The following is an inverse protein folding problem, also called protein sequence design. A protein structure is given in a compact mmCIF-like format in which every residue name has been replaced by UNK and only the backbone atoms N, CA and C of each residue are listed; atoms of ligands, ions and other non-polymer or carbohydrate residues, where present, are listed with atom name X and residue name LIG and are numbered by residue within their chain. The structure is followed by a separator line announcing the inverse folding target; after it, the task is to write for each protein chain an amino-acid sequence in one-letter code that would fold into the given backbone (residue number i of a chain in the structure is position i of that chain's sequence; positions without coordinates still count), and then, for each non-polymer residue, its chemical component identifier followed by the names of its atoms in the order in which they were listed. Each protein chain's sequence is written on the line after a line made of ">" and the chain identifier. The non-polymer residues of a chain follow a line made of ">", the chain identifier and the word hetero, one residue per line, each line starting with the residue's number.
data_IF_792735581882
#
_entry.id   IF_792735581882
#
_cell.length_a   1.000
_cell.length_b   1.000
_cell.length_c   1.000
_cell.angle_alpha   90.00
_cell.angle_beta   90.00
_cell.angle_gamma   90.00
#
_symmetry.space_group_name_H-M   'P 1'
#
loop_
_entity.id
_entity.type
_entity.pdbx_description
1 polymer ?
#
# COMPACT_ATOMS: atom_id res chain seq x y z
N UNK A 1 -24.23 -4.33 8.54
CA UNK A 1 -23.91 -3.76 10.05
C UNK A 1 -22.33 -2.90 9.55
N UNK A 2 -21.89 -3.25 9.18
CA UNK A 2 -20.07 -2.74 8.34
C UNK A 2 -20.57 -1.98 7.16
N UNK A 3 -21.94 -2.52 6.70
CA UNK A 3 -22.54 -1.33 6.11
C UNK A 3 -22.86 -0.05 6.60
N UNK A 4 -23.42 0.00 7.61
CA UNK A 4 -23.51 1.28 8.56
C UNK A 4 -22.13 1.89 8.67
N UNK A 5 -21.14 1.60 8.64
CA UNK A 5 -19.49 2.13 8.85
C UNK A 5 -19.45 2.91 7.54
N UNK A 6 -19.44 1.88 6.33
CA UNK A 6 -19.53 2.46 4.82
C UNK A 6 -20.31 3.24 4.96
N UNK A 7 -21.38 3.33 5.29
CA UNK A 7 -22.57 4.40 4.75
C UNK A 7 -22.25 5.80 4.90
N UNK A 8 -21.99 6.17 6.56
CA UNK A 8 -21.29 7.09 7.20
C UNK A 8 -20.46 7.42 6.67
N UNK A 9 -18.91 6.70 6.36
CA UNK A 9 -17.88 7.56 5.71
C UNK A 9 -18.35 8.02 4.72
N UNK A 10 -19.37 7.00 3.85
CA UNK A 10 -19.35 8.33 2.54
C UNK A 10 -20.27 9.16 2.42
N UNK A 11 -21.07 9.07 3.32
CA UNK A 11 -22.09 10.52 3.75
C UNK A 11 -21.18 11.66 4.04
N UNK A 12 -20.05 11.51 4.92
CA UNK A 12 -19.27 12.58 5.32
C UNK A 12 -18.16 12.99 4.36
N UNK A 13 -17.79 11.99 3.40
CA UNK A 13 -16.69 12.14 2.17
C UNK A 13 -17.72 13.03 1.48
N UNK A 14 -19.26 13.08 0.92
CA UNK A 14 -19.77 13.66 -0.32
C UNK A 14 -20.24 15.05 0.35
N UNK A 15 -20.61 15.05 1.33
CA UNK A 15 -20.73 16.70 2.01
C UNK A 15 -19.74 17.36 1.99
N UNK A 16 -19.98 18.78 2.99
CA UNK A 16 -19.02 19.52 3.47
C UNK A 16 -18.71 19.43 4.87
N UNK A 17 -19.30 18.27 5.09
CA UNK A 17 -18.81 17.66 6.93
C UNK A 17 -17.22 17.56 7.22
N UNK A 18 -16.64 17.47 5.97
CA UNK A 18 -15.06 17.84 6.46
C UNK A 18 -14.13 19.10 6.70
N UNK A 19 -14.93 19.77 5.76
CA UNK A 19 -14.66 21.19 5.40
C UNK A 19 -14.74 22.03 6.89
N UNK A 20 -16.09 21.72 7.23
CA UNK A 20 -16.94 22.34 8.83
C UNK A 20 -15.81 21.87 9.97
N UNK A 21 -15.48 20.70 9.75
CA UNK A 21 -14.73 19.83 10.99
C UNK A 21 -13.00 20.76 10.90
N UNK A 22 -12.67 21.06 9.83
CA UNK A 22 -11.44 21.75 9.51
C UNK A 22 -11.87 23.18 10.02
N UNK A 23 -12.80 23.63 9.89
CA UNK A 23 -13.26 25.13 9.92
C UNK A 23 -13.28 25.06 11.22
N UNK A 24 -14.16 23.89 12.21
CA UNK A 24 -14.12 24.17 13.92
C UNK A 24 -12.95 23.89 14.97
N UNK A 25 -12.17 23.23 13.88
CA UNK A 25 -10.97 22.63 14.82
C UNK A 25 -9.65 24.22 14.04
N UNK A 26 -9.58 24.95 13.39
CA UNK A 26 -8.95 25.76 13.18
C UNK A 26 -9.61 27.55 13.64
N UNK A 27 -10.91 27.14 14.37
CA UNK A 27 -11.65 28.41 14.77
C UNK A 27 -11.00 29.38 15.68
N UNK A 28 -10.20 29.14 15.96
CA UNK A 28 -9.39 29.84 17.29
C UNK A 28 -8.00 29.22 17.61
N UNK A 29 -7.14 30.11 18.59
CA UNK A 29 -6.00 29.50 18.67
C UNK A 29 -4.60 29.27 17.69
N UNK A 30 -3.63 28.24 17.92
CA UNK A 30 -2.43 28.21 16.73
C UNK A 30 -2.64 27.07 16.77
N UNK A 31 -1.82 26.50 15.53
CA UNK A 31 -1.50 25.57 15.17
C UNK A 31 -1.47 23.91 16.43
N UNK A 32 -0.81 24.24 17.69
CA UNK A 32 -0.26 23.23 18.87
C UNK A 32 -2.14 22.56 19.01
N UNK A 33 -2.82 24.04 19.11
CA UNK A 33 -4.09 24.03 19.71
C UNK A 33 -4.96 22.94 18.62
N UNK A 34 -4.92 23.14 17.52
CA UNK A 34 -5.72 22.61 16.20
C UNK A 34 -5.41 21.13 16.28
N UNK A 35 -4.15 20.62 16.42
CA UNK A 35 -3.46 19.57 16.41
C UNK A 35 -4.23 18.46 17.51
N UNK A 36 -4.12 19.27 18.49
CA UNK A 36 -4.79 18.56 20.13
C UNK A 36 -6.12 18.33 19.85
N UNK A 37 -7.14 19.04 19.31
CA UNK A 37 -8.80 19.37 19.61
C UNK A 37 -8.46 18.17 18.18
N UNK A 38 -7.95 18.23 16.79
CA UNK A 38 -7.62 16.95 16.04
C UNK A 38 -7.56 15.61 16.58
N UNK A 39 -6.61 15.38 17.60
CA UNK A 39 -6.32 14.14 17.88
C UNK A 39 -7.28 13.65 18.65
N UNK A 40 -8.01 14.69 19.91
CA UNK A 40 -9.49 14.33 20.89
C UNK A 40 -9.90 14.14 19.43
N UNK A 41 -10.93 14.79 18.63
CA UNK A 41 -11.66 14.19 17.84
C UNK A 41 -11.86 12.33 17.14
N UNK A 42 -10.62 11.86 16.79
CA UNK A 42 -9.89 11.18 16.06
C UNK A 42 -10.08 9.98 16.85
N UNK A 43 -9.23 10.20 18.03
CA UNK A 43 -9.36 9.34 19.38
C UNK A 43 -10.87 8.93 19.54
N UNK A 44 -11.19 9.59 19.79
CA UNK A 44 -12.89 9.63 20.13
C UNK A 44 -13.63 9.24 18.93
N UNK A 45 -13.44 9.05 17.50
CA UNK A 45 -14.68 8.68 16.04
C UNK A 45 -15.47 9.83 16.31
N UNK A 46 -15.43 10.89 17.10
CA UNK A 46 -16.29 11.94 17.24
C UNK A 46 -15.51 13.60 17.14
N UNK A 47 -16.25 13.63 16.11
CA UNK A 47 -16.20 15.33 15.24
C UNK A 47 -17.63 16.28 15.90
N UNK A 48 -17.29 17.14 16.63
CA UNK A 48 -18.33 18.34 16.69
C UNK A 48 -17.60 19.26 15.67
N UNK A 49 -19.22 19.81 15.12
CA UNK A 49 -18.95 21.17 14.26
C UNK A 49 -20.09 21.91 13.80
N UNK A 50 -19.67 23.00 14.87
CA UNK A 50 -21.53 23.46 14.82
C UNK A 50 -22.06 23.06 16.30
N UNK A 51 -23.35 23.22 15.68
CA UNK A 51 -24.58 22.42 16.33
C UNK A 51 -24.83 20.97 15.99
N UNK A 52 -23.83 20.21 14.69
CA UNK A 52 -23.96 19.35 14.14
C UNK A 52 -22.91 18.66 14.98
N UNK A 53 -23.09 17.00 14.60
CA UNK A 53 -21.96 16.23 14.56
C UNK A 53 -22.03 14.56 14.49
N UNK A 54 -20.98 14.51 13.83
CA UNK A 54 -19.96 13.03 13.44
C UNK A 54 -19.64 11.86 14.22
N UNK A 55 -20.74 10.99 14.30
CA UNK A 55 -20.30 10.14 15.92
C UNK A 55 -19.87 8.70 15.62
N UNK A 56 -18.84 8.00 15.07
CA UNK A 56 -18.47 6.66 14.35
C UNK A 56 -18.08 5.80 15.34
N UNK A 57 -18.32 6.03 16.67
CA UNK A 57 -17.34 5.57 17.72
C UNK A 57 -18.05 4.04 18.02
N UNK A 58 -19.12 3.54 17.89
CA UNK A 58 -19.43 2.58 18.04
C UNK A 58 -19.18 1.48 16.72
N UNK A 59 -19.81 2.56 15.69
CA UNK A 59 -19.48 1.62 14.34
C UNK A 59 -18.06 1.31 13.81
N UNK A 60 -17.33 1.85 14.04
CA UNK A 60 -15.36 1.79 14.11
C UNK A 60 -14.87 0.94 15.03
N UNK A 61 -15.37 0.61 16.67
CA UNK A 61 -14.67 -0.29 17.60
C UNK A 61 -15.62 -1.86 17.36
N UNK A 62 -16.54 -1.26 16.76
CA UNK A 62 -17.11 -2.78 15.84
C UNK A 62 -16.70 -3.60 14.97
N UNK A 63 -15.86 -2.58 14.23
CA UNK A 63 -15.62 -3.03 12.66
C UNK A 63 -13.99 -3.38 13.11
N UNK A 64 -13.44 -2.51 13.73
CA UNK A 64 -11.71 -3.01 14.01
C UNK A 64 -11.83 -4.28 15.15
N UNK A 65 -12.77 -4.20 15.93
CA UNK A 65 -13.05 -5.57 17.42
C UNK A 65 -12.86 -6.98 15.99
N UNK A 66 -14.03 -6.98 15.39
CA UNK A 66 -13.81 -8.04 14.26
C UNK A 66 -12.96 -8.24 13.35
N UNK A 67 -12.04 -7.11 12.87
CA UNK A 67 -11.28 -7.53 12.44
C UNK A 67 -9.94 -7.82 12.63
N UNK A 68 -9.94 -7.48 14.08
CA UNK A 68 -9.02 -8.33 15.00
C UNK A 68 -9.27 -9.52 15.77
N UNK A 69 -10.26 -9.95 15.61
CA UNK A 69 -10.89 -11.48 15.92
C UNK A 69 -10.35 -12.22 14.98
N UNK A 70 -10.13 -11.88 13.43
CA UNK A 70 -9.48 -11.90 12.42
C UNK A 70 -8.21 -12.25 11.67
N UNK A 71 -7.13 -11.63 13.04
CA UNK A 71 -5.72 -11.64 12.99
C UNK A 71 -5.71 -10.13 12.40
N UNK A 72 -6.22 -9.36 11.97
CA UNK A 72 -5.75 -7.99 11.27
C UNK A 72 -5.77 -6.75 12.48
N UNK A 73 -4.81 -6.18 12.80
CA UNK A 73 -4.43 -5.18 12.80
C UNK A 73 -4.37 -3.55 12.01
N UNK A 74 -5.50 -3.20 12.23
CA UNK A 74 -5.49 -2.23 10.35
C UNK A 74 -5.13 -0.82 10.65
N UNK A 75 -5.66 -0.45 12.53
CA UNK A 75 -5.49 0.72 12.92
C UNK A 75 -4.85 1.31 13.43
N UNK A 76 -3.70 0.04 13.57
CA UNK A 76 -2.69 0.50 14.94
C UNK A 76 -1.25 0.07 13.98
N UNK A 77 -0.27 0.55 14.81
CA UNK A 77 0.97 0.07 14.03
C UNK A 77 1.55 -0.84 15.19
N UNK A 78 2.40 -1.61 14.74
CA UNK A 78 3.58 -2.67 14.92
C UNK A 78 4.92 -1.80 15.69
N UNK A 79 4.56 -1.87 17.14
CA UNK A 79 6.38 -1.14 17.52
C UNK A 79 7.54 -2.84 17.81
N UNK A 80 7.89 -2.03 16.97
CA UNK A 80 9.34 -3.23 16.98
C UNK A 80 10.68 -2.75 18.40
N UNK A 81 10.19 -1.80 19.38
CA UNK A 81 11.04 -1.85 20.38
C UNK A 81 10.49 -2.62 21.49
N UNK A 82 8.99 -2.53 21.73
CA UNK A 82 8.34 -3.19 22.50
C UNK A 82 7.82 -4.46 22.32
N UNK A 83 7.57 -4.66 21.01
CA UNK A 83 7.49 -6.05 20.96
C UNK A 83 5.47 -5.85 20.88
N UNK A 84 4.93 -4.66 20.92
CA UNK A 84 3.32 -5.00 20.78
C UNK A 84 2.51 -3.77 20.11
N UNK A 85 1.71 -3.74 19.52
CA UNK A 85 1.04 -2.89 19.22
C UNK A 85 0.66 -1.56 19.67
N UNK A 86 0.68 -0.52 18.57
CA UNK A 86 0.59 0.57 19.33
C UNK A 86 -1.20 1.52 20.13
N UNK A 87 -0.85 1.82 21.47
CA UNK A 87 -2.40 2.26 22.23
C UNK A 87 -2.49 3.21 21.14
N UNK A 88 -2.39 3.67 20.64
CA UNK A 88 -3.47 5.35 19.50
C UNK A 88 -3.07 4.49 18.32
N UNK A 89 -4.27 4.66 17.72
CA UNK A 89 -4.39 4.54 15.65
C UNK A 89 -3.31 5.49 15.09
N UNK A 90 -2.99 5.12 14.00
CA UNK A 90 -1.51 5.36 13.11
C UNK A 90 -1.60 7.30 12.71
N UNK A 91 -3.21 7.60 12.47
CA UNK A 91 -3.23 8.72 12.27
C UNK A 91 -3.26 10.16 13.77
N UNK A 92 -3.40 8.99 14.71
CA UNK A 92 -3.00 9.86 15.81
C UNK A 92 -1.53 10.09 15.99
N UNK A 93 -0.99 9.56 15.99
CA UNK A 93 0.55 9.12 16.37
C UNK A 93 1.47 9.93 15.17
N UNK A 94 0.77 10.21 14.24
CA UNK A 94 1.60 11.37 12.97
C UNK A 94 0.80 12.49 13.37
N UNK A 95 -0.04 12.61 14.04
CA UNK A 95 -0.07 14.44 14.73
C UNK A 95 0.83 14.30 15.59
N UNK A 96 1.30 13.69 16.50
CA UNK A 96 2.23 13.23 17.89
C UNK A 96 3.61 13.82 17.10
N UNK A 97 3.78 13.01 15.84
CA UNK A 97 5.20 13.02 15.34
C UNK A 97 5.60 14.33 14.38
N UNK A 98 4.53 14.67 13.98
CA UNK A 98 4.48 16.14 13.40
C UNK A 98 4.67 17.65 14.09
N UNK A 99 4.03 17.00 15.49
CA UNK A 99 4.41 18.46 16.15
C UNK A 99 5.65 18.20 16.92
N UNK A 100 6.08 17.57 16.92
CA UNK A 100 7.62 16.88 17.34
C UNK A 100 8.67 18.09 16.96
N UNK A 101 8.18 17.49 15.44
CA UNK A 101 9.45 18.02 14.70
C UNK A 101 9.18 19.77 14.08
N UNK A 102 8.02 20.36 14.51
CA UNK A 102 7.96 21.49 14.34
C UNK A 102 8.42 22.04 15.49
N UNK A 103 8.12 21.33 16.59
CA UNK A 103 8.76 21.88 17.86
C UNK A 103 10.43 21.74 18.05
N UNK A 104 10.94 21.35 16.95
CA UNK A 104 12.35 20.76 17.03
C UNK A 104 13.40 21.66 16.23
N UNK A 105 12.06 22.81 15.32
CA UNK A 105 12.81 23.77 14.65
C UNK A 105 13.16 22.99 13.02
N UNK A 106 12.22 21.86 12.55
CA UNK A 106 13.07 20.99 11.68
C UNK A 106 12.18 21.78 10.52
N UNK A 107 11.27 23.22 10.84
CA UNK A 107 10.96 23.95 8.91
C UNK A 107 11.23 25.30 9.55
N UNK A 108 10.67 26.04 8.57
CA UNK A 108 10.76 27.61 8.53
C UNK A 108 9.73 28.53 8.73
N UNK A 109 9.68 28.42 9.61
CA UNK A 109 8.11 29.34 10.08
C UNK A 109 7.63 30.31 8.85
N UNK A 110 6.23 30.52 8.92
CA UNK A 110 5.59 31.39 7.43
C UNK A 110 5.79 30.79 6.12
N UNK A 111 6.26 29.72 5.88
CA UNK A 111 5.77 28.87 4.43
C UNK A 111 5.07 28.03 4.24
N UNK A 112 4.32 27.65 5.25
CA UNK A 112 3.19 25.96 5.32
C UNK A 112 1.82 27.09 5.64
N UNK A 113 0.90 26.10 4.70
CA UNK A 113 -0.64 26.30 4.69
C UNK A 113 -0.54 25.13 6.14
N UNK A 114 -0.79 25.70 6.86
CA UNK A 114 -1.01 24.71 8.47
C UNK A 114 -2.67 24.16 8.60
N UNK A 115 -3.22 24.84 7.52
CA UNK A 115 -4.86 24.56 7.72
C UNK A 115 -4.99 23.38 6.20
N UNK A 116 -4.36 23.60 5.42
CA UNK A 116 -3.74 22.66 4.84
C UNK A 116 -3.35 21.38 5.33
N UNK A 117 -2.43 21.26 6.09
CA UNK A 117 -1.85 19.97 6.93
C UNK A 117 -3.18 19.44 7.87
N UNK A 118 -4.17 20.12 8.41
CA UNK A 118 -5.22 19.82 9.13
C UNK A 118 -5.91 18.67 8.55
N UNK A 119 -6.49 19.37 6.78
CA UNK A 119 -6.98 18.65 6.31
C UNK A 119 -6.92 17.37 5.73
N UNK A 120 -5.62 17.70 5.26
CA UNK A 120 -5.03 16.46 5.01
C UNK A 120 -4.26 15.38 6.10
N UNK A 121 -4.76 15.73 7.31
CA UNK A 121 -4.70 14.61 8.76
C UNK A 121 -5.72 14.08 9.04
N UNK A 122 -6.82 15.29 9.12
CA UNK A 122 -8.33 14.40 9.10
C UNK A 122 -8.08 13.51 7.54
N UNK A 123 -8.08 13.86 6.49
CA UNK A 123 -8.53 12.61 5.73
C UNK A 123 -7.35 11.38 5.54
N UNK A 124 -6.23 11.57 6.20
CA UNK A 124 -5.06 10.58 6.33
C UNK A 124 -6.39 9.35 7.88
N UNK A 125 -7.29 10.39 8.17
CA UNK A 125 -8.04 9.57 9.48
C UNK A 125 -8.97 8.83 8.69
N UNK A 126 -9.84 9.00 8.06
CA UNK A 126 -10.92 8.71 7.26
C UNK A 126 -10.76 7.66 6.02
N UNK A 127 -9.03 7.88 5.64
CA UNK A 127 -8.53 6.79 4.62
C UNK A 127 -8.06 5.43 5.57
N UNK A 128 -8.25 5.81 6.88
CA UNK A 128 -7.72 4.57 8.07
C UNK A 128 -8.92 3.97 8.06
N UNK A 129 -10.06 4.56 8.31
CA UNK A 129 -11.62 4.17 7.95
C UNK A 129 -11.90 3.36 6.53
N UNK A 130 -11.79 3.96 5.78
CA UNK A 130 -11.72 2.99 4.49
C UNK A 130 -11.41 1.86 4.48
N UNK A 131 -10.10 1.82 4.60
CA UNK A 131 -8.98 0.52 5.26
C UNK A 131 -9.50 -0.45 6.04
N UNK A 132 -10.17 0.39 6.51
CA UNK A 132 -10.98 -0.81 7.79
C UNK A 132 -12.02 -1.36 6.88
N UNK A 133 -13.27 -0.51 6.09
CA UNK A 133 -14.31 -0.80 5.62
C UNK A 133 -13.87 -1.99 4.64
N UNK A 134 -12.37 -1.82 3.90
CA UNK A 134 -12.32 -2.56 2.78
C UNK A 134 -11.95 -3.93 3.27
N UNK A 135 -11.32 -4.25 4.73
CA UNK A 135 -11.42 -5.26 4.66
C UNK A 135 -12.53 -5.86 5.19
N UNK A 136 -13.65 -5.38 4.90
CA UNK A 136 -15.09 -5.89 5.61
C UNK A 136 -15.56 -5.51 4.38
N UNK A 137 -15.98 -5.31 3.55
CA UNK A 137 -16.24 -5.66 1.92
C UNK A 137 -17.36 -7.25 2.22
N UNK A 138 -16.52 -8.13 2.64
CA UNK A 138 -17.62 -9.49 2.69
C UNK A 138 -18.39 -9.53 3.47
N UNK A 139 -18.78 -8.44 4.57
CA UNK A 139 -19.63 -8.17 5.31
C UNK A 139 -20.85 -7.72 4.73
N UNK A 140 -21.04 -7.20 3.83
CA UNK A 140 -21.71 -7.12 2.55
C UNK A 140 -22.91 -8.05 2.36
N UNK A 141 -23.92 -7.70 1.40
CA UNK A 141 -24.16 -8.79 1.05
C UNK A 141 -24.15 -9.21 -0.31
N UNK A 142 -23.18 -8.03 -1.19
CA UNK A 142 -22.32 -8.26 -2.45
C UNK A 142 -20.95 -7.39 -2.02
N UNK A 143 -19.87 -8.51 -2.41
CA UNK A 143 -18.65 -8.18 -1.72
C UNK A 143 -18.19 -7.45 -3.25
N UNK A 144 -18.19 -7.51 -4.04
CA UNK A 144 -17.81 -7.10 -5.25
C UNK A 144 -18.02 -5.33 -5.52
N UNK A 145 -19.62 -5.29 -5.09
CA UNK A 145 -20.69 -3.92 -4.97
C UNK A 145 -19.87 -2.98 -4.00
N UNK A 146 -19.62 -3.46 -2.60
CA UNK A 146 -18.94 -2.84 -1.44
C UNK A 146 -17.21 -2.65 -1.71
N UNK A 147 -16.68 -3.15 -2.87
CA UNK A 147 -15.22 -2.76 -2.89
C UNK A 147 -15.38 -1.62 -3.94
N UNK A 148 -16.34 -1.71 -5.38
CA UNK A 148 -16.52 -0.70 -6.08
C UNK A 148 -16.73 0.69 -5.15
N UNK A 149 -17.98 0.31 -4.33
CA UNK A 149 -18.21 1.50 -3.36
C UNK A 149 -17.38 2.52 -2.40
N UNK A 150 -16.53 1.43 -2.14
CA UNK A 150 -15.34 1.66 -1.39
C UNK A 150 -14.08 2.76 -2.60
N UNK A 151 -13.69 2.10 -3.46
CA UNK A 151 -13.38 3.02 -4.96
C UNK A 151 -13.91 3.89 -4.93
N UNK A 152 -15.25 4.35 -5.39
CA UNK A 152 -15.55 5.30 -5.25
C UNK A 152 -15.89 6.81 -4.09
N UNK A 153 -15.34 5.81 -2.92
CA UNK A 153 -15.84 6.84 -1.54
C UNK A 153 -13.99 7.29 -1.51
N UNK A 154 -13.16 6.66 -2.38
CA UNK A 154 -12.26 7.11 -2.29
C UNK A 154 -11.69 8.01 -2.97
N UNK A 155 -12.10 8.00 -4.00
CA UNK A 155 -12.15 9.07 -5.20
C UNK A 155 -12.53 10.64 -4.37
N UNK A 156 -13.66 10.53 -3.90
CA UNK A 156 -14.52 11.71 -3.03
C UNK A 156 -13.39 12.03 -1.90
N UNK A 157 -12.77 11.08 -1.19
CA UNK A 157 -11.81 11.65 0.28
C UNK A 157 -10.64 12.37 -0.68
N UNK A 158 -9.83 11.84 -1.86
CA UNK A 158 -8.99 12.65 -2.73
C UNK A 158 -9.37 13.47 -3.17
N UNK A 159 -10.38 13.73 -3.64
CA UNK A 159 -11.00 14.76 -4.85
C UNK A 159 -10.87 16.54 -3.54
N UNK A 160 -11.60 17.70 -4.16
CA UNK A 160 -11.40 18.55 -3.90
C UNK A 160 -12.17 19.26 -3.10
N UNK A 161 -13.79 17.98 -2.40
CA UNK A 161 -14.54 17.99 -1.14
C UNK A 161 -13.43 17.94 0.19
N UNK A 162 -12.28 17.54 -0.12
CA UNK A 162 -11.54 17.52 1.20
C UNK A 162 -9.76 18.54 1.07
N UNK A 163 -8.61 17.09 1.63
CA UNK A 163 -7.57 17.84 1.23
C UNK A 163 -6.75 18.15 -0.15
N UNK A 164 -7.52 17.10 -1.19
CA UNK A 164 -7.25 16.82 -2.28
C UNK A 164 -5.55 16.17 -1.98
N UNK A 165 -5.61 15.26 -1.41
CA UNK A 165 -4.24 14.38 -1.09
C UNK A 165 -4.62 13.29 -1.48
N UNK A 166 -3.55 12.69 -2.72
CA UNK A 166 -3.83 12.01 -3.42
C UNK A 166 -3.23 10.61 -2.45
N UNK A 167 -3.73 9.46 -1.74
CA UNK A 167 -3.51 8.58 -0.86
C UNK A 167 -3.04 6.95 -1.81
N UNK A 168 -3.89 7.12 -2.28
CA UNK A 168 -3.90 5.44 -3.22
C UNK A 168 -5.10 5.70 -4.63
N UNK A 169 -4.73 4.92 -5.34
CA UNK A 169 -5.32 4.81 -6.70
C UNK A 169 -7.14 4.07 -6.66
N UNK A 170 -7.37 3.05 -5.49
CA UNK A 170 -8.33 1.90 -4.93
C UNK A 170 -8.54 1.16 -4.02
N UNK A 171 -9.75 0.50 -4.16
CA UNK A 171 -9.67 -0.28 -2.69
C UNK A 171 -9.54 -1.23 -2.43
N UNK A 172 -8.65 -2.01 -3.53
CA UNK A 172 -7.64 -3.25 -3.47
C UNK A 172 -6.56 -2.50 -3.20
N UNK A 173 -6.01 -1.18 -3.27
CA UNK A 173 -4.85 -1.25 -2.48
C UNK A 173 -4.92 -0.72 -1.13
N UNK A 174 -6.00 -0.66 -1.00
CA UNK A 174 -6.55 -0.03 0.52
C UNK A 174 -6.56 -1.61 1.31
N UNK A 175 -7.24 -2.65 1.24
CA UNK A 175 -6.97 -4.01 1.15
C UNK A 175 -5.69 -4.42 1.27
N UNK A 176 -4.71 -4.20 0.30
CA UNK A 176 -3.10 -4.72 0.43
C UNK A 176 -2.56 -3.80 1.61
N UNK A 177 -3.18 -2.85 1.35
CA UNK A 177 -2.04 -1.51 2.56
C UNK A 177 -2.25 -2.02 4.09
N UNK A 178 -3.85 -2.85 4.50
CA UNK A 178 -4.09 -3.50 5.82
C UNK A 178 -3.62 -4.49 6.23
N UNK A 179 -3.07 -5.61 4.70
CA UNK A 179 -2.42 -6.82 4.62
C UNK A 179 -0.78 -6.83 5.11
N UNK A 180 -0.02 -5.74 4.57
CA UNK A 180 0.96 -5.54 4.22
C UNK A 180 1.75 -4.68 5.62
N UNK A 181 1.36 -5.30 6.88
CA UNK A 181 1.82 -5.02 7.84
C UNK A 181 2.33 -6.17 8.53
N UNK A 182 2.92 -5.99 10.09
CA UNK A 182 3.42 -7.21 10.58
C UNK A 182 1.71 -7.62 11.41
N UNK A 183 1.52 -8.75 11.01
CA UNK A 183 0.26 -9.49 12.08
C UNK A 183 0.72 -10.58 12.39
N UNK A 184 0.50 -11.27 14.01
CA UNK A 184 0.97 -12.16 14.31
C UNK A 184 0.10 -13.87 13.99
N UNK A 185 -0.82 -13.18 13.46
CA UNK A 185 -1.39 -15.01 13.05
C UNK A 185 -1.23 -15.22 11.14
N UNK A 186 -0.25 -15.89 11.15
CA UNK A 186 0.08 -16.21 9.69
C UNK A 186 -0.99 -16.21 9.30
N UNK A 187 -1.85 -17.30 9.44
CA UNK A 187 -3.07 -18.12 8.77
C UNK A 187 -3.83 -17.29 8.84
N UNK A 188 -3.99 -15.61 8.94
CA UNK A 188 -4.96 -14.49 8.37
C UNK A 188 -4.82 -14.22 7.00
N UNK A 189 -3.42 -14.67 6.42
CA UNK A 189 -3.29 -14.04 4.99
C UNK A 189 -4.23 -15.23 4.26
N UNK A 190 -4.04 -16.64 4.18
CA UNK A 190 -4.65 -17.39 3.65
C UNK A 190 -6.25 -17.24 3.69
N UNK A 191 -6.74 -17.12 4.84
CA UNK A 191 -8.21 -16.78 4.99
C UNK A 191 -8.59 -15.64 4.32
N UNK A 192 -7.46 -14.42 3.75
CA UNK A 192 -8.00 -13.31 2.54
C UNK A 192 -7.91 -13.52 1.46
N UNK A 193 -6.90 -14.66 0.58
CA UNK A 193 -6.78 -14.72 -0.04
C UNK A 193 -7.53 -16.10 -0.38
N UNK A 194 -8.42 -16.38 0.34
CA UNK A 194 -9.46 -17.36 -0.12
C UNK A 194 -10.56 -16.95 -0.49
N UNK A 195 -10.78 -15.29 0.16
CA UNK A 195 -12.23 -14.73 -0.08
C UNK A 195 -11.93 -13.49 -0.91
N UNK A 196 -10.69 -13.38 -1.17
CA UNK A 196 -10.64 -12.86 -2.51
C UNK A 196 -10.61 -13.34 -4.08
N UNK A 197 -10.45 -14.70 -3.75
CA UNK A 197 -10.71 -15.73 -4.78
C UNK A 197 -12.29 -15.85 -5.38
N UNK A 198 -12.86 -15.45 -4.31
CA UNK A 198 -14.42 -15.39 -4.42
C UNK A 198 -15.17 -14.33 -5.09
N UNK A 199 -14.04 -13.28 -4.96
CA UNK A 199 -14.87 -12.16 -5.88
C UNK A 199 -14.85 -12.45 -7.42
N UNK A 200 -15.37 -11.06 -7.88
CA UNK A 200 -15.57 -11.68 -9.85
C UNK A 200 -13.93 -11.08 -10.16
N UNK A 201 -13.58 -12.06 -11.40
CA UNK A 201 -12.25 -11.85 -11.91
C UNK A 201 -11.33 -10.43 -11.82
N UNK A 202 -11.88 -9.66 -12.59
CA UNK A 202 -11.51 -8.01 -12.37
C UNK A 202 -10.89 -7.75 -11.02
N UNK A 203 -11.53 -8.01 -9.88
CA UNK A 203 -11.47 -7.95 -8.73
C UNK A 203 -10.33 -8.29 -8.27
N UNK A 204 -10.18 -9.74 -8.70
CA UNK A 204 -8.86 -10.85 -8.39
C UNK A 204 -7.56 -9.89 -9.30
N UNK A 205 -8.03 -9.76 -10.95
CA UNK A 205 -6.93 -9.39 -11.11
C UNK A 205 -6.27 -7.77 -10.78
N UNK A 206 -7.62 -6.91 -10.48
CA UNK A 206 -6.90 -5.82 -9.68
C UNK A 206 -5.95 -5.75 -8.39
N UNK A 207 -6.39 -6.60 -7.45
CA UNK A 207 -5.93 -7.24 -6.09
C UNK A 207 -4.22 -7.85 -6.75
N UNK A 208 -3.92 -8.51 -7.67
CA UNK A 208 -2.95 -9.37 -7.75
C UNK A 208 -2.27 -7.94 -8.86
N UNK A 209 -2.33 -7.40 -9.27
CA UNK A 209 -1.92 -6.19 -10.06
C UNK A 209 -1.06 -5.72 -8.78
N UNK A 210 -1.64 -4.91 -7.55
CA UNK A 210 -1.14 -4.17 -6.49
C UNK A 210 -0.25 -4.99 -5.47
N UNK A 211 -0.54 -6.51 -5.54
CA UNK A 211 -0.28 -7.47 -4.76
C UNK A 211 1.52 -7.38 -5.32
N UNK A 212 1.26 -7.82 -6.72
CA UNK A 212 2.86 -7.93 -7.21
C UNK A 212 4.06 -6.89 -7.24
N UNK A 213 3.41 -5.17 -7.13
CA UNK A 213 4.24 -4.64 -6.42
C UNK A 213 4.58 -4.49 -5.22
N UNK A 214 3.83 -4.70 -4.27
CA UNK A 214 3.71 -4.84 -3.10
C UNK A 214 5.04 -5.87 -2.49
N UNK A 215 4.17 -7.12 -2.96
CA UNK A 215 5.17 -8.27 -2.65
C UNK A 215 6.44 -8.35 -3.46
N UNK A 216 6.96 -7.70 -4.56
CA UNK A 216 8.50 -7.45 -5.17
C UNK A 216 9.27 -6.61 -4.58
N UNK A 217 8.32 -5.09 -4.19
CA UNK A 217 9.48 -4.67 -3.29
C UNK A 217 9.56 -4.90 -2.06
N UNK A 218 8.89 -5.33 -1.49
CA UNK A 218 9.02 -6.19 0.02
C UNK A 218 9.97 -7.36 -0.09
N UNK A 219 9.76 -8.19 -1.03
CA UNK A 219 10.39 -9.58 -0.37
C UNK A 219 12.14 -9.21 -1.20
N UNK A 220 12.14 -8.09 -1.90
CA UNK A 220 13.44 -7.48 -2.41
C UNK A 220 14.12 -6.57 -1.30
N UNK A 221 13.61 -6.01 -0.49
CA UNK A 221 13.83 -4.83 0.39
C UNK A 221 14.66 -6.00 1.48
N UNK A 222 13.81 -7.12 1.95
CA UNK A 222 14.39 -7.75 2.67
C UNK A 222 15.23 -8.65 2.27
N UNK A 223 15.50 -9.31 0.75
CA UNK A 223 16.46 -10.13 0.19
C UNK A 223 17.83 -9.15 0.26
N UNK A 224 17.79 -7.98 -0.12
CA UNK A 224 18.71 -6.63 -0.58
C UNK A 224 19.22 -6.02 0.83
N UNK A 225 18.54 -6.11 1.68
CA UNK A 225 18.84 -5.03 3.22
C UNK A 225 18.50 -5.84 4.51
N UNK A 226 18.23 -6.67 4.80
CA UNK A 226 17.67 -7.93 6.05
C UNK A 226 18.09 -9.21 5.99
N UNK A 227 18.13 -9.74 4.84
CA UNK A 227 18.78 -11.66 4.69
C UNK A 227 20.13 -11.61 4.32
N UNK A 228 20.39 -10.92 3.92
CA UNK A 228 22.14 -10.82 3.57
C UNK A 228 22.58 -11.46 2.10
N UNK A 229 21.29 -11.65 1.13
CA UNK A 229 20.78 -12.20 -0.08
C UNK A 229 20.38 -13.39 -0.01
N UNK A 230 20.44 -14.23 1.15
CA UNK A 230 19.87 -15.22 1.73
C UNK A 230 18.70 -15.63 1.30
N UNK A 231 18.58 -16.51 -0.21
CA UNK A 231 17.06 -16.62 -0.34
C UNK A 231 15.94 -17.68 0.47
N UNK A 232 16.65 -18.60 1.13
CA UNK A 232 16.55 -19.64 2.38
C UNK A 232 15.79 -18.94 2.95
N UNK A 233 16.60 -18.36 3.85
CA UNK A 233 16.19 -17.28 4.26
C UNK A 233 15.41 -16.41 4.40
N UNK A 234 15.50 -15.70 3.76
CA UNK A 234 13.96 -15.02 3.47
C UNK A 234 12.63 -15.96 2.83
N UNK A 235 12.57 -16.77 2.47
CA UNK A 235 11.62 -17.60 2.18
C UNK A 235 11.12 -18.31 3.92
N UNK A 236 12.33 -18.82 4.79
CA UNK A 236 11.69 -19.35 5.91
C UNK A 236 11.06 -18.15 7.19
N UNK A 237 11.28 -16.78 6.71
CA UNK A 237 10.77 -16.02 7.26
C UNK A 237 9.45 -15.33 6.83
N UNK A 238 9.16 -15.37 5.45
CA UNK A 238 8.16 -14.88 5.58
C UNK A 238 7.04 -15.84 4.70
N UNK A 239 6.44 -16.78 5.60
CA UNK A 239 5.50 -17.72 5.72
C UNK A 239 4.15 -17.52 4.81
N UNK A 240 4.06 -16.43 5.31
CA UNK A 240 2.55 -15.63 4.99
C UNK A 240 2.79 -15.16 3.42
N UNK A 241 3.53 -15.04 3.10
CA UNK A 241 4.11 -13.80 1.85
C UNK A 241 4.05 -14.69 0.81
N UNK A 242 4.48 -15.50 0.75
CA UNK A 242 4.52 -16.81 -0.43
C UNK A 242 3.58 -17.44 -0.68
N UNK A 243 2.58 -17.75 -0.26
CA UNK A 243 0.92 -18.27 -0.15
C UNK A 243 0.37 -16.63 -1.46
N UNK A 244 0.35 -15.90 -0.89
CA UNK A 244 -0.12 -14.66 -1.33
C UNK A 244 0.56 -14.31 -2.31
N UNK A 245 1.65 -14.48 -2.55
CA UNK A 245 2.86 -14.39 -4.01
C UNK A 245 2.21 -15.42 -4.88
N UNK A 246 2.46 -16.28 -4.70
CA UNK A 246 2.08 -18.07 -5.43
C UNK A 246 0.58 -17.38 -5.97
N UNK A 247 -0.75 -17.18 -5.08
CA UNK A 247 -2.25 -16.48 -6.02
C UNK A 247 -1.69 -15.63 -6.58
N UNK A 248 -1.22 -14.58 -6.37
CA UNK A 248 -0.82 -13.79 -7.47
C UNK A 248 -0.02 -13.69 -8.36
N UNK A 249 0.49 -14.57 -8.56
CA UNK A 249 1.83 -14.91 -9.64
C UNK A 249 0.85 -15.88 -10.51
N UNK A 250 -0.16 -16.76 -9.86
CA UNK A 250 -0.95 -17.45 -10.99
C UNK A 250 -2.33 -16.52 -10.96
N UNK A 251 -2.74 -15.73 -10.63
CA UNK A 251 -3.55 -15.13 -11.02
C UNK A 251 -2.83 -13.95 -12.86
N UNK A 252 -1.68 -13.39 -12.59
CA UNK A 252 -1.72 -12.90 -13.31
C UNK A 252 -1.17 -13.65 -14.30
N UNK A 253 -0.24 -14.92 -14.02
CA UNK A 253 0.46 -15.91 -15.30
C UNK A 253 -0.82 -16.21 -16.30
N UNK A 254 -2.13 -16.23 -15.65
CA UNK A 254 -3.78 -17.36 -16.07
C UNK A 254 -3.99 -15.70 -17.12
N UNK A 255 -3.81 -14.51 -16.61
CA UNK A 255 -4.63 -13.35 -17.36
C UNK A 255 -3.40 -12.88 -18.57
N UNK A 256 -2.43 -13.19 -18.32
CA UNK A 256 -1.57 -13.39 -19.65
C UNK A 256 -1.66 -13.52 -20.48
N UNK A 257 -1.86 -15.63 -20.31
CA UNK A 257 -1.96 -16.66 -20.93
C UNK A 257 -3.10 -16.31 -21.89
N UNK A 258 -4.30 -15.96 -20.92
CA UNK A 258 -5.72 -15.75 -21.51
C UNK A 258 -5.04 -14.88 -22.95
N UNK A 259 -4.88 -13.67 -22.49
CA UNK A 259 -4.86 -12.31 -23.24
C UNK A 259 -3.79 -12.92 -24.75
N UNK A 260 -2.74 -13.45 -24.52
CA UNK A 260 -2.15 -14.13 -25.41
C UNK A 260 -2.64 -14.82 -26.48
N UNK A 261 -3.51 -15.36 -25.77
CA UNK A 261 -4.58 -16.31 -26.53
C UNK A 261 -5.59 -16.19 -26.95
N UNK A 262 -6.45 -14.89 -26.98
CA UNK A 262 -6.94 -14.17 -27.75
C UNK A 262 -6.76 -13.89 -28.37
N UNK A 263 -5.21 -13.54 -28.65
CA UNK A 263 -4.45 -12.90 -29.76
C UNK A 263 -5.13 -10.97 -29.78
N UNK A 264 -4.47 -10.69 -28.34
CA UNK A 264 -4.05 -9.68 -28.06
C UNK A 264 -2.88 -8.73 -28.74
N UNK A 265 -2.89 -7.22 -28.66
CA UNK A 265 -1.93 -7.12 -28.89
C UNK A 265 -0.84 -6.66 -27.48
N UNK A 266 0.32 -6.22 -27.70
CA UNK A 266 1.53 -6.11 -26.18
C UNK A 266 0.95 -4.80 -25.59
N UNK A 267 0.56 -4.09 -26.25
CA UNK A 267 -0.03 -2.60 -25.60
C UNK A 267 -1.04 -2.86 -25.10
N UNK A 268 -2.18 -3.92 -24.96
CA UNK A 268 -3.45 -3.98 -24.13
C UNK A 268 -2.92 -4.57 -22.89
N UNK A 269 -2.44 -5.54 -23.10
CA UNK A 269 -2.23 -6.52 -21.94
C UNK A 269 -0.42 -5.68 -21.48
N UNK A 270 0.17 -4.66 -21.62
CA UNK A 270 1.20 -4.19 -21.09
C UNK A 270 1.42 -4.24 -19.25
N UNK A 271 0.15 -3.78 -18.81
CA UNK A 271 0.03 -3.56 -17.27
C UNK A 271 -0.03 -5.10 -16.83
N UNK A 272 -0.94 -6.41 -17.00
CA UNK A 272 -0.23 -7.58 -16.65
C UNK A 272 0.94 -8.00 -16.81
N UNK A 273 1.88 -7.62 -18.01
CA UNK A 273 3.26 -7.86 -18.63
C UNK A 273 3.90 -7.24 -17.13
N UNK A 274 3.83 -5.95 -16.91
CA UNK A 274 4.52 -5.41 -16.03
C UNK A 274 4.38 -6.16 -14.40
N UNK A 275 2.52 -6.40 -14.18
CA UNK A 275 2.58 -6.64 -13.01
C UNK A 275 3.36 -8.27 -12.71
N UNK A 276 2.97 -9.20 -13.73
CA UNK A 276 3.65 -10.20 -13.92
C UNK A 276 5.56 -10.53 -13.41
N UNK A 277 5.83 -9.02 -14.16
CA UNK A 277 7.27 -8.80 -14.18
C UNK A 277 7.54 -8.90 -12.46
N UNK A 278 6.84 -8.33 -12.06
CA UNK A 278 7.03 -7.35 -10.65
C UNK A 278 7.06 -8.49 -9.95
N UNK A 279 5.77 -9.20 -9.82
CA UNK A 279 5.69 -10.63 -9.08
C UNK A 279 6.96 -11.73 -9.30
N UNK A 280 7.54 -11.84 -10.19
CA UNK A 280 8.46 -13.31 -10.54
C UNK A 280 9.92 -12.30 -10.27
N UNK A 281 9.86 -11.01 -9.99
CA UNK A 281 11.06 -10.35 -9.88
C UNK A 281 11.32 -10.23 -7.96
N UNK A 282 10.14 -10.93 -7.20
CA UNK A 282 10.16 -10.79 -6.08
C UNK A 282 11.67 -12.10 -5.31
N UNK A 283 11.04 -13.42 -6.26
CA UNK A 283 11.81 -14.56 -6.42
C UNK A 283 11.55 -14.94 -7.59
N UNK A 284 12.52 -15.01 -8.52
CA UNK A 284 12.39 -15.68 -9.68
C UNK A 284 12.45 -17.23 -9.42
N UNK A 285 13.30 -17.89 -8.60
CA UNK A 285 13.45 -19.37 -8.31
C UNK A 285 12.23 -19.87 -7.77
N UNK A 286 11.57 -19.72 -6.86
CA UNK A 286 10.34 -19.79 -6.64
C UNK A 286 9.48 -20.40 -7.53
N UNK A 287 9.11 -19.94 -8.72
CA UNK A 287 8.32 -20.34 -9.96
C UNK A 287 9.35 -20.77 -11.41
N UNK A 288 10.79 -20.64 -11.51
CA UNK A 288 11.14 -21.26 -12.22
C UNK A 288 12.00 -22.53 -12.24
N UNK A 289 12.30 -22.62 -10.10
CA UNK A 289 12.77 -23.85 -10.02
C UNK A 289 12.35 -24.96 -9.33
N UNK A 290 12.95 -25.76 -8.23
CA UNK A 290 11.69 -26.62 -7.53
C UNK A 290 11.21 -25.99 -6.10
N UNK A 291 9.79 -26.62 -5.91
CA UNK A 291 9.05 -26.19 -5.40
C UNK A 291 9.79 -26.00 -3.74
N UNK A 292 9.67 -24.59 -3.41
CA UNK A 292 9.81 -24.23 -2.15
C UNK A 292 9.39 -24.50 -0.93
N UNK A 293 10.05 -24.93 0.36
CA UNK A 293 9.21 -25.59 0.97
C UNK A 293 7.89 -24.95 1.74
N UNK A 294 8.13 -23.41 1.78
CA UNK A 294 7.47 -22.42 2.13
C UNK A 294 5.88 -22.44 0.85
N UNK A 295 6.12 -22.88 -0.30
CA UNK A 295 5.02 -23.50 -1.34
C UNK A 295 4.26 -24.99 -1.45
N UNK A 296 4.92 -25.92 -0.18
CA UNK A 296 5.00 -27.10 -0.43
C UNK A 296 3.47 -27.62 -0.41
N UNK A 297 2.20 -26.89 0.08
CA UNK A 297 1.07 -26.82 0.21
C UNK A 297 0.48 -26.39 -1.27
N UNK A 298 1.28 -25.42 -1.52
CA UNK A 298 0.52 -25.31 -3.19
C UNK A 298 1.58 -25.86 -4.34
N UNK A 299 1.36 -26.95 -4.07
CA UNK A 299 2.38 -27.43 -5.65
C UNK A 299 1.88 -27.30 -6.78
N UNK A 300 0.89 -27.52 -6.54
CA UNK A 300 -0.49 -27.71 -7.56
C UNK A 300 -0.61 -26.30 -8.32
N UNK A 301 -0.67 -25.63 -7.80
CA UNK A 301 -0.50 -24.35 -8.25
C UNK A 301 0.84 -23.78 -8.75
N UNK A 302 1.82 -23.95 -8.05
CA UNK A 302 3.30 -24.12 -8.33
C UNK A 302 3.47 -24.49 -10.17
N UNK A 303 3.18 -25.82 -9.70
CA UNK A 303 3.43 -26.92 -10.99
C UNK A 303 2.56 -25.94 -12.06
N UNK A 304 1.22 -25.08 -12.21
CA UNK A 304 0.59 -24.57 -13.08
C UNK A 304 1.38 -23.32 -13.81
N UNK A 305 1.97 -22.54 -12.83
CA UNK A 305 2.64 -21.69 -12.93
C UNK A 305 3.67 -21.93 -13.57
N UNK A 306 4.29 -22.88 -13.52
CA UNK A 306 5.52 -23.60 -14.15
C UNK A 306 5.52 -23.73 -15.41
N UNK A 307 4.41 -24.85 -16.30
CA UNK A 307 3.63 -24.82 -17.20
C UNK A 307 3.33 -23.73 -18.32
N UNK A 308 2.83 -22.46 -17.65
CA UNK A 308 2.16 -21.21 -18.17
C UNK A 308 3.57 -20.68 -18.49
N UNK A 309 4.74 -20.41 -17.50
CA UNK A 309 5.96 -20.00 -17.84
C UNK A 309 7.03 -20.81 -18.92
N UNK A 310 6.91 -21.67 -19.21
CA UNK A 310 6.84 -22.80 -20.15
C UNK A 310 6.67 -22.59 -21.42
N UNK A 311 5.31 -22.56 -21.74
CA UNK A 311 4.65 -22.11 -22.86
C UNK A 311 4.36 -20.78 -23.35
N UNK A 312 4.86 -19.94 -22.34
CA UNK A 312 4.56 -18.09 -22.75
C UNK A 312 5.89 -17.82 -22.65
N UNK A 313 7.04 -18.34 -21.95
CA UNK A 313 7.81 -17.51 -21.31
C UNK A 313 8.60 -16.64 -22.23
N UNK A 314 9.07 -17.66 -23.38
CA UNK A 314 9.36 -16.57 -24.95
C UNK A 314 9.35 -15.25 -24.99
N UNK A 315 7.60 -15.14 -24.86
CA UNK A 315 6.99 -14.76 -25.73
C UNK A 315 6.81 -13.24 -23.90
N UNK A 316 6.64 -13.49 -23.31
CA UNK A 316 7.31 -12.90 -21.22
C UNK A 316 8.53 -12.37 -21.59
N UNK A 317 9.63 -12.49 -21.98
CA UNK A 317 10.76 -12.48 -21.96
C UNK A 317 10.75 -11.35 -22.98
N UNK A 318 10.18 -11.25 -24.52
CA UNK A 318 9.89 -10.61 -25.56
C UNK A 318 8.98 -8.94 -24.84
N UNK A 319 8.26 -9.01 -24.24
CA UNK A 319 7.28 -8.06 -24.00
C UNK A 319 7.76 -7.38 -22.75
N UNK A 320 8.45 -8.18 -21.44
CA UNK A 320 9.34 -7.65 -20.80
C UNK A 320 10.46 -6.61 -20.99
N UNK A 321 11.24 -7.28 -22.05
CA UNK A 321 12.60 -6.14 -22.49
C UNK A 321 11.97 -4.72 -23.15
N UNK A 322 11.02 -4.69 -23.37
CA UNK A 322 9.91 -3.09 -23.83
C UNK A 322 9.97 -2.50 -22.92
N UNK A 323 10.28 -3.02 -21.42
CA UNK A 323 9.70 -2.47 -20.07
C UNK A 323 10.64 -2.76 -18.98
N UNK A 324 12.17 -2.91 -19.88
CA UNK A 324 13.24 -3.22 -19.05
C UNK A 324 13.56 -1.83 -18.22
N UNK A 325 14.30 -1.89 -17.42
CA UNK A 325 14.78 -0.64 -16.19
C UNK A 325 15.68 -0.04 -16.88
N UNK A 326 15.91 1.06 -17.12
CA UNK A 326 17.51 2.11 -16.91
C UNK A 326 17.59 2.72 -15.96
N UNK A 327 18.51 3.47 -16.08
CA UNK A 327 18.78 4.53 -15.56
C UNK A 327 18.89 6.07 -15.35
N UNK A 328 18.08 6.34 -16.36
CA UNK A 328 17.49 7.39 -16.58
C UNK A 328 16.11 7.79 -16.86
N UNK A 329 15.54 7.05 -16.10
CA UNK A 329 13.61 6.98 -15.80
C UNK A 329 13.65 6.10 -14.78
N UNK A 330 12.76 6.47 -14.09
CA UNK A 330 12.18 5.43 -13.09
C UNK A 330 11.71 4.40 -13.50
N UNK A 331 11.76 3.44 -12.39
CA UNK A 331 11.55 1.67 -12.18
C UNK A 331 11.02 1.52 -11.25
N UNK A 332 9.62 0.97 -11.15
CA UNK A 332 9.33 0.64 -10.05
C UNK A 332 10.26 -0.79 -9.22
N UNK A 333 10.86 -1.72 -9.74
CA UNK A 333 11.80 -2.43 -9.32
C UNK A 333 13.04 -1.89 -9.00
N UNK A 334 13.21 -0.67 -9.08
CA UNK A 334 13.99 0.16 -8.25
C UNK A 334 13.79 0.76 -6.82
N UNK A 335 12.68 0.94 -6.58
CA UNK A 335 11.84 0.84 -5.27
C UNK A 335 11.84 -0.26 -4.57
N UNK A 336 12.04 -0.02 -3.48
CA UNK A 336 12.12 -0.75 -2.29
C UNK A 336 11.70 -0.05 -1.29
N UNK A 337 11.09 -1.12 0.17
CA UNK A 337 10.25 -1.09 0.76
C UNK A 337 10.19 -2.03 2.07
N UNK A 338 10.17 -1.99 3.43
CA UNK A 338 10.07 -2.98 4.24
C UNK A 338 8.08 -3.03 4.33
N UNK A 339 7.33 -2.17 4.51
CA UNK A 339 6.38 -2.40 4.01
C UNK A 339 5.51 -1.36 3.35
N UNK A 340 4.39 -1.05 3.07
CA UNK A 340 3.91 0.02 2.12
C UNK A 340 3.39 1.31 2.75
N UNK A 341 2.49 0.37 3.76
CA UNK A 341 2.51 1.22 5.44
C UNK A 341 3.63 2.53 5.75
N UNK A 342 4.68 2.18 5.63
CA UNK A 342 5.70 2.89 5.87
C UNK A 342 6.19 3.79 4.73
N UNK A 343 5.63 3.55 3.53
CA UNK A 343 5.59 4.45 2.17
C UNK A 343 5.10 5.38 2.14
N UNK A 344 3.98 4.72 2.49
CA UNK A 344 2.14 5.87 2.59
C UNK A 344 2.35 6.86 4.24
N UNK A 345 2.53 6.46 5.01
CA UNK A 345 2.46 7.30 6.18
C UNK A 345 4.43 7.99 5.98
N UNK A 346 5.30 7.79 5.59
CA UNK A 346 6.24 9.17 5.16
C UNK A 346 5.77 10.01 4.26
N UNK A 347 4.81 9.69 2.81
CA UNK A 347 4.49 10.21 2.18
C UNK A 347 3.13 11.55 2.86
N UNK A 348 2.10 11.07 3.95
CA UNK A 348 1.26 12.06 4.12
C UNK A 348 2.56 12.93 5.45
N UNK A 349 3.30 12.20 5.98
CA UNK A 349 4.52 13.10 7.05
C UNK A 349 4.82 14.29 6.08
N UNK A 350 5.11 14.28 4.72
CA UNK A 350 5.57 15.41 3.86
C UNK A 350 5.05 15.89 3.84
N UNK A 351 3.92 15.53 3.01
CA UNK A 351 2.42 16.58 2.72
C UNK A 351 2.28 17.44 4.22
N UNK A 352 2.42 16.83 5.22
CA UNK A 352 1.85 17.32 6.62
C UNK A 352 2.59 18.19 6.79
N UNK A 353 4.15 17.63 7.03
CA UNK A 353 5.55 18.81 6.94
C UNK A 353 5.52 19.85 5.67
N UNK A 354 5.02 19.88 4.81
CA UNK A 354 5.21 20.88 4.00
C UNK A 354 3.71 21.81 3.76
N UNK A 355 2.62 21.42 4.65
CA UNK A 355 1.34 22.17 4.09
C UNK A 355 1.09 21.90 2.89
N UNK A 356 1.21 20.63 2.13
CA UNK A 356 0.54 20.74 0.49
C UNK A 356 0.29 19.41 0.57
N UNK A 357 -1.03 19.22 -0.04
CA UNK A 357 -1.22 17.92 -0.89
C UNK A 357 0.12 17.38 -1.95
N UNK A 358 0.30 15.81 -2.04
CA UNK A 358 1.32 15.30 -3.04
C UNK A 358 0.46 15.02 -4.53
N UNK A 359 1.02 15.26 -5.09
CA UNK A 359 0.34 15.27 -6.69
C UNK A 359 0.84 13.56 -7.24
N UNK A 360 1.45 12.97 -6.64
CA UNK A 360 1.08 11.05 -6.72
C UNK A 360 0.65 10.30 -5.92
N UNK A 361 -0.31 9.54 -5.88
CA UNK A 361 -0.25 8.76 -5.14
C UNK A 361 0.90 7.54 -4.87
N UNK A 362 0.53 6.16 -3.80
CA UNK A 362 1.08 5.32 -3.86
C UNK A 362 1.45 4.39 -4.85
N UNK A 363 0.25 4.36 -5.55
CA UNK A 363 0.34 3.59 -6.61
C UNK A 363 1.14 4.22 -7.85
N UNK A 364 1.04 5.13 -8.00
CA UNK A 364 2.25 5.64 -9.34
C UNK A 364 3.35 5.54 -8.88
N UNK A 365 3.86 4.87 -7.82
CA UNK A 365 5.36 4.37 -7.72
C UNK A 365 5.54 2.86 -8.24
N UNK A 366 4.18 2.08 -7.89
CA UNK A 366 4.05 0.71 -8.71
C UNK A 366 4.15 0.66 -10.45
N UNK A 367 4.01 1.74 -10.72
CA UNK A 367 3.38 1.79 -12.30
C UNK A 367 5.07 2.71 -12.81
N UNK A 368 5.36 1.96 -14.26
CA UNK A 368 6.45 2.87 -15.24
C UNK A 368 5.55 4.26 -16.11
N UNK A 369 6.37 5.12 -15.62
CA UNK A 369 6.10 6.39 -15.78
C UNK A 369 5.62 6.23 -17.47
N UNK A 370 4.68 7.15 -17.66
CA UNK A 370 3.87 7.46 -18.62
C UNK A 370 4.69 8.14 -19.70
N UNK A 371 5.75 9.71 -19.20
CA UNK A 371 6.43 9.96 -20.15
C UNK A 371 7.55 10.82 -19.02
N UNK A 372 8.16 11.61 -19.71
CA UNK A 372 9.38 11.87 -18.97
C UNK A 372 9.05 12.87 -17.46
N UNK A 373 8.11 13.52 -17.99
CA UNK A 373 7.81 14.39 -16.57
C UNK A 373 7.29 13.71 -15.49
N UNK A 374 6.61 12.66 -15.95
CA UNK A 374 6.01 11.56 -15.18
C UNK A 374 7.04 10.92 -14.37
N UNK A 375 8.31 10.66 -15.03
CA UNK A 375 9.33 9.50 -14.36
C UNK A 375 10.09 10.63 -13.22
N UNK A 376 10.42 11.95 -13.74
CA UNK A 376 11.19 12.54 -12.45
C UNK A 376 10.06 12.79 -11.77
N UNK A 377 8.88 13.11 -11.85
CA UNK A 377 7.80 13.77 -10.49
C UNK A 377 8.17 12.32 -9.89
N UNK A 378 7.84 10.66 -10.45
CA UNK A 378 7.81 9.86 -9.58
C UNK A 378 9.26 9.47 -8.65
N UNK A 379 10.45 9.56 -9.77
CA UNK A 379 11.70 9.58 -9.41
C UNK A 379 12.09 10.22 -7.78
N UNK A 380 11.61 11.91 -8.03
CA UNK A 380 11.58 12.78 -7.21
C UNK A 380 10.99 12.44 -5.78
N UNK A 381 9.72 11.83 -6.12
CA UNK A 381 9.15 11.28 -4.86
C UNK A 381 9.96 10.14 -3.96
N UNK A 382 10.33 9.18 -4.79
CA UNK A 382 11.17 8.25 -4.53
C UNK A 382 12.48 8.86 -3.66
N UNK A 383 13.14 9.35 -4.10
CA UNK A 383 14.21 9.88 -3.26
C UNK A 383 13.79 10.56 -2.28
N UNK A 384 13.04 11.54 -2.07
CA UNK A 384 12.77 11.83 -0.88
C UNK A 384 11.80 11.10 0.37
N UNK A 385 11.11 9.90 -0.27
CA UNK A 385 10.92 8.87 0.69
C UNK A 385 12.30 8.34 1.14
N UNK A 386 13.10 8.05 0.06
CA UNK A 386 14.45 7.72 0.92
C UNK A 386 15.12 8.43 2.02
N UNK A 387 15.50 9.72 1.80
CA UNK A 387 15.78 10.44 2.69
C UNK A 387 14.77 10.75 3.73
N UNK A 388 13.72 10.82 3.82
CA UNK A 388 13.17 10.89 4.83
C UNK A 388 13.36 9.52 5.86
N UNK A 389 13.40 8.51 5.46
CA UNK A 389 13.65 6.87 5.83
C UNK A 389 14.90 7.35 6.66
N UNK A 390 16.07 8.11 6.22
CA UNK A 390 17.65 8.08 6.65
C UNK A 390 17.27 8.62 7.73
N UNK A 391 16.40 9.93 7.87
CA UNK A 391 16.43 11.39 8.37
C UNK A 391 16.91 11.11 10.24
N UNK A 392 16.25 9.58 10.31
CA UNK A 392 16.28 9.19 12.09
C UNK A 392 16.12 8.02 12.42
N UNK A 393 16.97 7.44 13.45
CA UNK A 393 16.88 6.11 13.80
C UNK A 393 15.50 5.24 14.18
N UNK A 394 14.66 6.32 14.68
CA UNK A 394 13.28 5.28 14.17
C UNK A 394 12.59 4.93 13.38
N UNK A 395 13.27 6.18 12.03
CA UNK A 395 13.17 5.48 10.86
C UNK A 395 13.45 4.66 10.03
N UNK A 396 14.61 3.81 10.87
CA UNK A 396 15.56 3.18 10.42
C UNK A 396 15.01 1.67 10.40
N UNK A 397 14.88 0.80 9.81
CA UNK A 397 14.25 -0.90 10.30
C UNK A 397 15.50 -1.64 10.47
N UNK A 398 14.93 -3.00 10.97
CA UNK A 398 16.04 -3.80 11.71
C UNK A 398 17.61 -3.74 11.00
N UNK A 399 18.53 -3.74 12.43
CA UNK A 399 19.86 -3.15 12.27
C UNK A 399 20.19 -2.04 11.15
N UNK A 400 19.32 -0.90 11.29
CA UNK A 400 19.81 0.28 10.50
C UNK A 400 19.24 0.25 9.33
N UNK A 401 17.99 -0.76 8.82
CA UNK A 401 18.23 -0.58 6.85
C UNK A 401 17.05 0.04 6.94
N UNK A 402 17.19 1.46 5.93
CA UNK A 402 16.19 2.28 5.57
C UNK A 402 14.93 1.25 4.88
N UNK A 403 13.96 1.81 5.73
CA UNK A 403 12.41 1.71 5.46
C UNK A 403 12.14 1.86 4.30
N UNK A 404 12.59 2.61 3.69
CA UNK A 404 12.12 3.25 2.09
C UNK A 404 13.85 3.22 1.12
N UNK A 405 13.79 2.58 0.29
CA UNK A 405 15.06 3.03 -0.92
C UNK A 405 14.51 2.45 -1.74
N UNK A 406 15.25 3.84 -2.98
CA UNK A 406 15.16 3.64 -4.15
C UNK A 406 16.65 3.62 -4.68
N UNK A 407 17.01 2.58 -5.65
CA UNK A 407 18.32 2.42 -6.12
C UNK A 407 17.51 1.78 -7.68
N UNK A 408 18.14 2.78 -8.59
CA UNK A 408 18.18 1.93 -10.10
C UNK A 408 19.33 0.98 -10.71
N UNK A 409 20.11 1.10 -9.85
CA UNK A 409 20.97 -0.57 -10.16
C UNK A 409 20.66 -1.38 -9.74
N UNK A 410 20.01 -1.62 -8.49
CA UNK A 410 19.17 -2.78 -8.04
C UNK A 410 17.90 -3.27 -8.72
N UNK A 411 17.00 -2.15 -9.39
CA UNK A 411 16.80 -2.32 -10.17
C UNK A 411 16.74 -3.29 -11.55
N UNK A 412 18.22 -2.46 -12.33
CA UNK A 412 18.79 -3.38 -13.41
C UNK A 412 18.72 -4.75 -12.94
N UNK A 413 19.70 -4.35 -11.95
CA UNK A 413 19.73 -6.05 -11.30
C UNK A 413 18.72 -7.03 -10.79
N UNK A 414 17.72 -6.76 -10.62
CA UNK A 414 16.57 -7.58 -10.52
C UNK A 414 15.82 -8.46 -11.64
N UNK A 415 15.88 -6.88 -12.63
CA UNK A 415 15.23 -7.58 -14.08
C UNK A 415 16.93 -8.62 -14.64
N UNK A 416 17.37 -8.53 -14.50
CA UNK A 416 18.30 -9.32 -15.01
C UNK A 416 18.48 -10.67 -14.51
N UNK A 417 18.79 -10.63 -13.07
CA UNK A 417 18.07 -11.83 -12.47
C UNK A 417 16.82 -12.98 -12.70
N UNK A 418 16.15 -12.12 -12.88
CA UNK A 418 14.37 -12.33 -13.48
C UNK A 418 14.95 -13.00 -15.17
N UNK A 419 15.46 -11.78 -15.99
CA UNK A 419 15.79 -12.38 -17.30
C UNK A 419 16.18 -13.88 -16.84
N UNK A 420 17.30 -13.89 -16.37
CA UNK A 420 18.42 -15.62 -16.46
C UNK A 420 17.32 -16.36 -16.25
N UNK A 421 17.09 -15.86 -15.21
CA UNK A 421 15.98 -17.23 -14.33
C UNK A 421 15.13 -18.14 -15.16
N UNK A 422 14.15 -16.89 -15.95
CA UNK A 422 13.07 -17.00 -17.07
C UNK A 422 13.66 -18.08 -17.99
N UNK A 423 15.28 -17.90 -18.84
CA UNK A 423 15.59 -18.48 -19.62
C UNK A 423 16.12 -19.68 -19.25
N UNK A 424 16.33 -20.33 -18.04
CA UNK A 424 16.51 -21.49 -17.43
C UNK A 424 15.81 -22.47 -17.52
N UNK A 425 14.30 -21.40 -17.49
CA UNK A 425 12.73 -22.21 -17.01
C UNK A 425 12.66 -23.21 -18.33
#
# INVERSE_FOLDING_TARGET
>A
MPEALIGAVEQALRGDTRRRIVSEVTRSGGRTEWFERLRTMMSGHRFLFGADALDLARSVRKADARTRDEGFRVLHAWDFQSHTFTKSMVPVLILDFVERVWEGGGIEEGVQDERASVAIALDFYFLSLLTLCAMRVWDAEDADDALDRISAALNLLQGEGGSGHPFVANAHTLLIYALSQFHPDEHAYDRVIEKVGGLRRDHQLAFAVVSAAVLSAHLRWGFWLMYDRDVVRMRDDNVGDYPWLQYTVLTLARAFADSVEAGEEPSDRRDVTQALMQGLAADPWAFTGSVPAALADYAAEQEEIHRLLVRHGARLLEEMRLQAPDKRQYAPLALHFNFPHNTLVAMVTLSLLEGRPQELTLNALFERARDEADSQARESLARDLMLFSRGSPDRLGYRGAMLVAYDPLSGMRSFSILSKALRQA
#
